data_IF_293374931140
#
_entry.id   IF_293374931140
#
_cell.length_a   1.000
_cell.length_b   1.000
_cell.length_c   1.000
_cell.angle_alpha   90.00
_cell.angle_beta   90.00
_cell.angle_gamma   90.00
#
_symmetry.space_group_name_H-M   'P 1'
#
loop_
_entity.id
_entity.type
_entity.pdbx_description
1 polymer ?
#
# COMPACT_ATOMS: atom_id res chain seq x y z
N UNK A 1 12.30 -19.32 4.27
CA UNK A 1 11.94 -17.79 4.66
C UNK A 1 12.20 -17.03 3.15
N UNK A 2 13.28 -17.79 2.75
CA UNK A 2 13.70 -16.45 1.06
C UNK A 2 13.09 -16.54 0.14
N UNK A 3 12.36 -17.70 0.10
CA UNK A 3 11.26 -17.99 -0.86
C UNK A 3 10.12 -17.35 -0.77
N UNK A 4 9.80 -17.43 0.64
CA UNK A 4 8.26 -17.15 1.68
C UNK A 4 8.17 -15.26 1.26
N UNK A 5 9.71 -14.41 1.54
CA UNK A 5 9.88 -13.33 1.17
C UNK A 5 9.91 -12.88 -0.27
N UNK A 6 10.21 -13.43 -0.88
CA UNK A 6 10.34 -12.91 -1.89
C UNK A 6 8.59 -13.40 -3.08
N UNK A 7 8.36 -14.25 -2.92
CA UNK A 7 6.71 -14.28 -3.12
C UNK A 7 6.09 -13.17 -2.10
N UNK A 8 6.23 -12.73 -1.17
CA UNK A 8 5.52 -11.93 -0.66
C UNK A 8 5.51 -10.87 -1.14
N UNK A 9 6.54 -9.88 -1.82
CA UNK A 9 7.20 -9.00 -2.03
C UNK A 9 6.51 -8.88 -3.21
N UNK A 10 6.26 -9.77 -3.96
CA UNK A 10 6.01 -9.73 -5.42
C UNK A 10 4.33 -9.95 -5.24
N UNK A 11 3.45 -10.27 -4.23
CA UNK A 11 2.09 -10.89 -3.97
C UNK A 11 1.72 -9.49 -3.52
N UNK A 12 2.56 -8.36 -3.50
CA UNK A 12 2.50 -6.88 -2.04
C UNK A 12 2.32 -6.04 -3.28
N UNK A 13 3.70 -6.21 -3.95
CA UNK A 13 4.29 -5.01 -5.10
C UNK A 13 3.26 -5.47 -6.51
N UNK A 14 2.88 -6.32 -6.82
CA UNK A 14 2.67 -6.20 -8.40
C UNK A 14 1.20 -5.18 -8.12
N UNK A 15 0.14 -5.70 -7.73
CA UNK A 15 -1.07 -5.25 -6.68
C UNK A 15 -0.97 -3.34 -6.99
N UNK A 16 0.37 -3.46 -6.24
CA UNK A 16 -0.01 -1.54 -6.09
C UNK A 16 0.65 -0.88 -7.65
N UNK A 17 1.72 -1.64 -8.13
CA UNK A 17 2.22 -1.16 -9.38
C UNK A 17 1.06 -1.05 -10.15
N UNK A 18 -0.15 -2.50 -10.76
CA UNK A 18 -0.99 -2.20 -11.65
C UNK A 18 -1.88 -0.59 -11.07
N UNK A 19 -2.25 -0.79 -9.79
CA UNK A 19 -3.59 0.06 -9.42
C UNK A 19 -2.87 1.34 -9.33
N UNK A 20 -1.76 1.64 -9.02
CA UNK A 20 -0.64 2.78 -9.13
C UNK A 20 -0.75 3.31 -10.63
N UNK A 21 -0.30 2.47 -11.52
CA UNK A 21 -0.52 2.90 -13.08
C UNK A 21 -1.63 3.30 -13.41
N UNK A 22 -2.72 2.72 -13.07
CA UNK A 22 -3.91 2.74 -13.34
C UNK A 22 -4.80 4.28 -12.34
N UNK A 23 -3.87 4.67 -11.94
CA UNK A 23 -4.19 5.77 -11.26
C UNK A 23 -3.93 7.16 -12.02
N UNK A 24 -3.06 6.57 -13.42
CA UNK A 24 -1.98 7.88 -13.93
C UNK A 24 -3.27 7.71 -15.78
N UNK A 25 -3.26 6.29 -16.27
CA UNK A 25 -3.36 5.68 -17.54
C UNK A 25 -5.01 5.62 -17.59
N UNK A 26 -5.44 5.38 -16.15
CA UNK A 26 -6.89 4.80 -16.16
C UNK A 26 -7.63 3.50 -17.14
N UNK A 27 -6.85 2.47 -17.15
CA UNK A 27 -6.84 1.10 -18.35
C UNK A 27 -7.72 0.42 -17.41
N UNK A 28 -8.10 0.03 -16.34
CA UNK A 28 -9.24 -0.89 -15.73
C UNK A 28 -10.30 0.05 -15.53
N UNK A 29 -11.35 -0.51 -15.67
CA UNK A 29 -13.02 -0.27 -15.88
C UNK A 29 -13.09 0.60 -14.80
N UNK A 30 -13.69 1.49 -14.31
CA UNK A 30 -13.97 2.37 -13.03
C UNK A 30 -15.45 1.64 -12.39
N UNK A 31 -15.57 0.75 -11.50
CA UNK A 31 -17.10 0.08 -11.32
C UNK A 31 -17.25 0.87 -10.31
N UNK A 32 -18.73 1.10 -10.19
CA UNK A 32 -19.20 2.38 -9.51
C UNK A 32 -19.58 1.76 -8.49
N UNK A 33 -18.93 2.91 -7.33
CA UNK A 33 -18.82 2.46 -5.81
C UNK A 33 -20.30 2.74 -5.38
N UNK A 34 -21.04 2.55 -4.43
CA UNK A 34 -22.25 3.34 -3.53
C UNK A 34 -22.00 3.92 -2.50
N UNK A 35 -23.09 5.03 -2.44
CA UNK A 35 -22.62 6.01 -1.27
C UNK A 35 -21.39 6.64 -0.95
N UNK A 36 -21.20 7.10 -0.15
CA UNK A 36 -20.16 8.33 0.45
C UNK A 36 -18.88 7.33 -0.19
N UNK A 37 -18.51 6.10 -0.23
CA UNK A 37 -17.45 5.47 -0.19
C UNK A 37 -17.32 6.14 -1.66
N UNK A 38 -17.98 5.90 -2.79
CA UNK A 38 -18.22 6.53 -4.06
C UNK A 38 -17.83 8.07 -4.49
N UNK A 39 -19.03 8.73 -3.41
CA UNK A 39 -18.79 9.99 -3.33
C UNK A 39 -16.93 10.73 -2.63
N UNK A 40 -16.71 10.22 -1.93
CA UNK A 40 -14.92 10.66 -1.28
C UNK A 40 -14.06 10.16 -2.83
N UNK A 41 -14.44 8.39 -3.42
CA UNK A 41 -13.74 8.45 -4.91
C UNK A 41 -13.68 9.59 -5.73
N UNK A 42 -14.70 9.47 -6.03
CA UNK A 42 -14.86 10.89 -7.38
C UNK A 42 -14.56 12.07 -6.71
N UNK A 43 -14.03 12.64 -5.71
CA UNK A 43 -14.04 13.83 -5.15
C UNK A 43 -12.48 13.67 -5.55
N UNK A 44 -11.91 12.61 -5.22
CA UNK A 44 -10.49 12.19 -4.99
C UNK A 44 -9.61 11.95 -6.55
N UNK A 45 -10.60 11.20 -7.02
CA UNK A 45 -10.46 11.41 -9.08
C UNK A 45 -10.32 12.89 -9.66
N UNK A 46 -11.53 13.61 -9.09
CA UNK A 46 -11.70 15.03 -9.76
C UNK A 46 -10.43 16.02 -9.78
N UNK A 47 -10.22 15.36 -8.46
CA UNK A 47 -9.34 16.81 -7.62
C UNK A 47 -7.33 16.28 -7.96
N UNK A 48 -7.50 15.27 -8.41
CA UNK A 48 -6.24 14.24 -8.77
C UNK A 48 -5.28 13.71 -7.57
N UNK A 49 -5.78 13.92 -6.22
CA UNK A 49 -5.40 13.25 -5.31
C UNK A 49 -5.22 11.54 -5.61
N UNK A 50 -5.84 10.81 -6.67
CA UNK A 50 -5.55 9.60 -7.10
C UNK A 50 -4.15 9.35 -7.79
N UNK A 51 -3.75 10.50 -8.41
CA UNK A 51 -2.24 10.30 -8.69
C UNK A 51 -1.10 10.78 -8.09
N UNK A 52 -1.42 11.37 -6.89
CA UNK A 52 -0.79 11.31 -5.86
C UNK A 52 -0.65 9.85 -4.94
N UNK A 53 -1.52 9.17 -4.81
CA UNK A 53 -1.74 7.91 -4.74
C UNK A 53 -0.77 6.73 -5.40
N UNK A 54 -1.13 6.93 -6.56
CA UNK A 54 -0.64 7.11 -7.85
C UNK A 54 0.77 6.36 -7.29
N UNK A 55 1.21 7.80 -7.00
CA UNK A 55 2.41 7.43 -7.24
C UNK A 55 3.34 6.78 -6.23
N UNK A 56 2.85 7.14 -5.52
CA UNK A 56 3.33 6.52 -4.02
C UNK A 56 3.17 4.91 -3.94
N UNK A 57 2.17 4.31 -4.88
CA UNK A 57 1.85 2.98 -5.42
C UNK A 57 3.01 2.54 -5.91
N UNK A 58 3.06 3.25 -6.96
CA UNK A 58 3.96 2.80 -8.33
C UNK A 58 5.66 2.94 -7.54
N UNK A 59 6.14 3.81 -6.90
CA UNK A 59 7.41 3.69 -6.29
C UNK A 59 7.27 2.44 -5.13
N UNK A 60 6.64 1.99 -4.78
CA UNK A 60 6.28 1.07 -3.52
C UNK A 60 6.26 -0.36 -4.27
N UNK A 61 5.40 -0.09 -5.21
CA UNK A 61 5.58 -1.56 -6.12
C UNK A 61 6.81 -1.84 -6.58
N UNK A 62 7.31 -1.03 -6.98
CA UNK A 62 8.64 -1.47 -8.18
C UNK A 62 9.94 -1.50 -7.02
N UNK A 63 9.63 -0.51 -5.92
CA UNK A 63 11.10 -1.08 -5.11
C UNK A 63 11.17 -2.73 -4.68
N UNK A 64 9.44 -3.14 -4.06
CA UNK A 64 9.14 -4.81 -4.03
C UNK A 64 9.65 -5.51 -4.78
N UNK A 65 8.92 -5.33 -5.94
CA UNK A 65 9.09 -6.14 -7.54
C UNK A 65 11.17 -6.28 -7.86
N UNK A 66 11.27 -5.19 -7.39
CA UNK A 66 13.23 -5.38 -7.77
C UNK A 66 13.50 -5.48 -6.20
N UNK A 67 12.92 -5.74 -5.51
CA UNK A 67 13.85 -6.30 -4.12
C UNK A 67 15.02 -5.18 -3.54
N UNK A 68 15.15 -3.74 -4.18
CA UNK A 68 15.85 -3.04 -3.38
C UNK A 68 15.19 -1.77 -2.48
N UNK A 69 15.56 -1.28 -1.71
CA UNK A 69 14.87 -0.46 -0.73
C UNK A 69 13.58 -0.71 -0.37
N UNK A 70 13.71 -2.16 0.24
CA UNK A 70 12.14 -2.84 0.51
C UNK A 70 11.97 -2.61 2.14
N UNK A 71 12.37 -1.87 2.75
CA UNK A 71 12.36 -1.27 4.06
C UNK A 71 11.28 0.03 3.80
N UNK A 72 12.11 0.90 2.62
CA UNK A 72 11.34 2.22 2.52
C UNK A 72 10.09 2.18 1.79
N UNK A 73 10.25 0.77 0.72
CA UNK A 73 8.66 0.44 0.56
C UNK A 73 7.62 0.30 1.65
N UNK A 74 7.99 -0.20 2.44
CA UNK A 74 7.49 -0.54 3.26
C UNK A 74 6.71 0.42 4.48
N UNK A 75 7.48 1.25 4.77
CA UNK A 75 7.13 2.40 5.52
C UNK A 75 6.39 3.49 4.52
N UNK A 76 6.35 3.55 3.26
CA UNK A 76 5.58 4.15 2.42
C UNK A 76 4.16 3.46 2.22
N UNK A 77 4.13 2.14 2.21
CA UNK A 77 3.03 1.50 2.19
C UNK A 77 2.06 1.58 3.76
N UNK A 78 2.72 1.76 4.77
CA UNK A 78 2.02 1.41 6.07
C UNK A 78 1.14 1.80 6.33
N UNK A 79 1.30 3.45 5.91
CA UNK A 79 0.00 4.53 6.04
C UNK A 79 -0.95 4.07 4.92
N UNK A 80 -0.33 3.55 4.09
CA UNK A 80 -1.63 3.19 2.94
C UNK A 80 -2.38 2.81 3.27
N UNK A 81 -2.01 1.27 3.80
CA UNK A 81 -2.82 0.49 4.11
C UNK A 81 -3.44 0.20 5.11
N UNK A 82 -3.45 1.39 6.00
CA UNK A 82 -3.82 1.97 6.97
C UNK A 82 -5.38 2.15 6.62
N UNK A 83 -4.83 3.07 5.59
CA UNK A 83 -5.98 4.02 4.99
C UNK A 83 -6.52 3.60 4.38
N UNK A 84 -6.21 2.28 3.58
CA UNK A 84 -6.96 1.55 3.17
C UNK A 84 -8.27 0.82 3.64
N UNK A 85 -7.77 -0.21 5.31
CA UNK A 85 -8.47 -0.50 5.99
C UNK A 85 -9.77 0.70 6.32
N UNK A 86 -9.28 1.51 6.98
CA UNK A 86 -10.20 2.58 7.36
C UNK A 86 -10.90 2.68 6.60
N UNK A 87 -10.93 3.34 5.32
CA UNK A 87 -12.21 3.59 4.49
C UNK A 87 -12.22 2.76 4.08
N UNK A 88 -12.50 1.07 4.21
CA UNK A 88 -13.26 0.11 4.02
C UNK A 88 -13.93 -0.45 5.29
N UNK A 89 -13.79 -0.05 6.39
CA UNK A 89 -14.56 -0.08 7.45
C UNK A 89 -15.51 0.79 7.91
N UNK A 90 -15.33 1.89 7.16
CA UNK A 90 -16.35 2.70 7.82
C UNK A 90 -16.94 3.13 6.26
N UNK A 91 -16.68 3.10 5.32
CA UNK A 91 -17.26 3.37 4.12
C UNK A 91 -17.76 2.34 2.92
N UNK A 92 -17.05 1.15 3.07
CA UNK A 92 -17.29 0.32 1.82
C UNK A 92 -16.99 -1.04 2.35
N UNK A 93 -17.45 -1.67 3.63
CA UNK A 93 -17.09 -2.87 4.34
C UNK A 93 -16.88 -4.14 3.51
N UNK A 94 -17.59 -4.44 2.09
CA UNK A 94 -18.04 -5.60 1.67
C UNK A 94 -16.69 -5.55 0.51
N UNK A 95 -15.76 -4.60 0.49
CA UNK A 95 -14.33 -4.69 -0.24
C UNK A 95 -13.05 -5.00 0.33
N UNK A 96 -13.23 -5.17 1.95
CA UNK A 96 -12.35 -4.96 2.64
C UNK A 96 -11.05 -5.90 2.52
N UNK A 97 -11.39 -7.36 1.62
CA UNK A 97 -10.31 -8.54 1.48
C UNK A 97 -9.39 -8.23 0.94
N UNK A 98 -8.69 -7.45 -0.06
CA UNK A 98 -7.87 -7.39 -0.49
C UNK A 98 -7.30 -6.42 0.42
N UNK A 99 -7.55 -5.37 1.26
CA UNK A 99 -6.70 -4.55 2.19
C UNK A 99 -6.10 -5.46 3.28
N UNK A 100 -7.10 -6.77 3.53
CA UNK A 100 -6.44 -7.74 5.17
C UNK A 100 -5.60 -8.19 4.37
N UNK A 101 -5.69 -9.11 3.09
CA UNK A 101 -4.38 -9.10 2.57
C UNK A 101 -3.19 -8.85 2.13
N UNK A 102 -3.42 -7.29 2.13
CA UNK A 102 -2.00 -6.45 2.28
C UNK A 102 -1.53 -6.15 3.23
N UNK A 103 -2.42 -5.99 4.60
CA UNK A 103 -2.05 -6.07 5.61
C UNK A 103 -1.19 -7.08 6.20
N UNK A 104 -1.71 -8.03 5.94
CA UNK A 104 -1.15 -9.59 6.38
C UNK A 104 0.44 -9.74 5.66
N UNK A 105 0.62 -8.94 4.30
CA UNK A 105 1.52 -9.28 3.78
C UNK A 105 2.45 -8.32 4.35
N UNK A 106 1.90 -7.17 4.23
CA UNK A 106 3.01 -6.11 5.24
C UNK A 106 3.51 -6.39 6.29
N UNK A 107 2.67 -6.51 7.39
CA UNK A 107 3.27 -6.84 8.60
C UNK A 107 4.39 -8.37 8.60
N UNK A 108 4.07 -9.39 7.98
CA UNK A 108 5.28 -10.42 6.76
C UNK A 108 6.15 -10.09 6.86
N UNK A 109 6.71 -8.76 6.05
CA UNK A 109 7.66 -8.02 5.25
C UNK A 109 8.39 -7.34 6.38
N UNK A 110 7.42 -6.82 7.25
CA UNK A 110 7.97 -6.21 8.41
C UNK A 110 8.91 -6.80 8.92
N UNK A 111 8.46 -7.74 9.36
CA UNK A 111 9.13 -8.88 10.13
C UNK A 111 10.32 -9.15 9.83
N UNK A 112 10.19 -9.51 8.55
CA UNK A 112 11.04 -10.28 7.73
C UNK A 112 12.28 -9.50 7.48
N UNK A 113 12.08 -8.16 7.44
CA UNK A 113 13.04 -7.08 7.67
C UNK A 113 13.42 -6.13 8.88
N UNK A 114 12.59 -7.03 9.87
CA UNK A 114 12.88 -6.39 11.08
C UNK A 114 14.26 -5.71 11.31
N UNK A 115 15.32 -6.26 11.18
CA UNK A 115 16.80 -5.05 11.39
C UNK A 115 16.33 -3.53 10.71
N UNK A 116 16.12 -3.26 10.04
CA UNK A 116 16.20 -1.95 9.52
C UNK A 116 15.11 -1.41 10.12
N UNK A 117 14.27 -1.78 10.90
CA UNK A 117 12.61 -1.50 11.56
C UNK A 117 13.33 -1.05 13.18
N UNK A 118 13.77 -2.42 13.84
CA UNK A 118 14.29 -2.47 15.20
C UNK A 118 14.35 -0.62 15.88
N UNK A 119 15.35 0.37 14.73
CA UNK A 119 15.69 0.98 15.60
C UNK A 119 14.82 2.43 15.61
N UNK A 120 13.60 1.99 14.85
CA UNK A 120 12.73 3.33 15.20
C UNK A 120 11.83 3.18 16.53
N UNK A 121 11.93 2.06 17.07
CA UNK A 121 11.42 1.40 18.23
C UNK A 121 12.11 1.74 19.73
N UNK A 122 13.28 2.35 19.45
CA UNK A 122 14.09 2.57 20.62
C UNK A 122 13.39 3.80 21.48
N UNK A 123 13.35 3.79 22.57
CA UNK A 123 12.54 5.03 23.15
C UNK A 123 12.96 6.22 23.50
N UNK A 124 14.49 6.10 23.16
CA UNK A 124 15.30 7.30 23.34
C UNK A 124 16.34 7.37 22.57
N UNK A 125 16.65 8.17 21.31
CA UNK A 125 17.54 8.25 20.47
C UNK A 125 18.36 9.77 20.58
N UNK A 126 19.70 9.54 20.67
CA UNK A 126 20.60 11.07 20.38
C UNK A 126 20.28 11.35 18.99
N UNK A 127 20.01 12.62 18.74
CA UNK A 127 20.15 13.19 17.65
C UNK A 127 21.58 13.01 16.49
N UNK A 128 22.56 13.35 17.09
CA UNK A 128 24.21 13.35 17.53
C UNK A 128 24.88 14.28 17.58
#
# INVERSE_FOLDING_TARGET
MKIAVIIARILLGLPFLIFGLNDFFHFIPMQPIPGDAGILVGIMYTHGWLIFHGLLYVIAGVLLLVGRYVPVALVILGPVIVNILVFHLTLFPSGIGPGLVCAVLELFLIYAYWPAFRGIFVPKMEAW
#
